data_IF_047976047638
#
_entry.id   IF_047976047638
#
_cell.length_a   1.000
_cell.length_b   1.000
_cell.length_c   1.000
_cell.angle_alpha   90.00
_cell.angle_beta   90.00
_cell.angle_gamma   90.00
#
_symmetry.space_group_name_H-M   'P 1'
#
loop_
_entity.id
_entity.type
_entity.pdbx_description
1 polymer ?
#
# COMPACT_ATOMS: atom_id res chain seq x y z
N UNK A 1 4.62 14.52 5.17
CA UNK A 1 6.20 14.82 4.11
C UNK A 1 7.23 15.44 4.77
N UNK A 2 8.51 14.75 4.03
CA UNK A 2 9.30 15.14 4.88
C UNK A 2 10.34 16.11 4.93
N UNK A 3 11.51 16.34 5.51
CA UNK A 3 11.84 17.82 5.78
C UNK A 3 12.03 18.72 4.65
N UNK A 4 11.72 19.83 4.56
CA UNK A 4 11.46 20.86 3.58
C UNK A 4 12.93 20.83 2.89
N UNK A 5 12.66 21.18 1.33
CA UNK A 5 13.90 21.43 0.40
C UNK A 5 14.29 22.52 0.92
N UNK A 6 16.15 21.85 1.03
CA UNK A 6 16.92 23.01 1.58
C UNK A 6 17.53 24.14 0.56
N UNK A 7 18.00 25.13 0.81
CA UNK A 7 18.56 26.05 -0.15
C UNK A 7 19.82 25.37 -1.25
N UNK A 8 20.50 24.88 -0.98
CA UNK A 8 21.21 23.71 -2.26
C UNK A 8 20.85 22.94 -3.06
N UNK A 9 19.63 21.95 -2.79
CA UNK A 9 18.98 21.59 -3.12
C UNK A 9 18.59 21.83 -4.39
N UNK A 10 17.81 23.44 -4.61
CA UNK A 10 17.52 24.01 -5.71
C UNK A 10 18.13 25.05 -6.64
N UNK A 11 19.52 25.16 -5.84
CA UNK A 11 20.83 25.63 -6.32
C UNK A 11 21.24 25.66 -7.35
N UNK A 12 20.42 24.68 -8.45
CA UNK A 12 20.95 24.41 -10.02
C UNK A 12 19.75 24.87 -10.92
N UNK A 13 18.33 25.22 -9.80
CA UNK A 13 16.79 25.29 -10.72
C UNK A 13 17.58 26.41 -11.31
N UNK A 14 16.95 26.61 -12.82
CA UNK A 14 16.78 27.72 -13.78
C UNK A 14 15.91 27.25 -14.43
N UNK A 15 14.73 28.67 -15.04
CA UNK A 15 14.97 29.90 -13.63
C UNK A 15 14.66 29.21 -12.39
N UNK A 16 15.11 29.83 -11.39
CA UNK A 16 14.13 29.83 -9.90
C UNK A 16 12.96 30.61 -10.09
N UNK A 17 12.05 29.08 -9.86
CA UNK A 17 11.00 29.57 -9.48
C UNK A 17 10.51 29.44 -8.23
N UNK A 18 10.93 30.13 -7.52
CA UNK A 18 10.67 30.55 -5.83
C UNK A 18 9.24 31.51 -6.08
N UNK A 19 8.06 31.12 -5.17
CA UNK A 19 7.14 31.58 -4.55
C UNK A 19 7.54 32.23 -3.46
N UNK A 20 6.62 33.53 -3.21
CA UNK A 20 6.74 34.25 -1.72
C UNK A 20 5.62 33.17 -0.73
N UNK A 21 4.86 32.28 -1.38
CA UNK A 21 4.46 31.37 -0.32
C UNK A 21 3.93 30.21 -1.27
N UNK A 22 4.13 29.18 -0.03
CA UNK A 22 3.72 27.94 -0.60
C UNK A 22 2.13 27.56 -0.58
N UNK A 23 1.37 26.81 -1.31
CA UNK A 23 0.02 26.71 -1.19
C UNK A 23 -0.07 25.48 -1.25
N UNK A 24 0.94 24.38 -1.69
CA UNK A 24 0.90 22.89 -1.72
C UNK A 24 2.01 22.11 -0.71
N UNK A 25 1.94 20.98 -0.82
CA UNK A 25 2.87 20.50 -0.25
C UNK A 25 4.27 20.39 -0.60
N UNK A 26 5.51 20.33 0.15
CA UNK A 26 6.84 20.21 -1.01
C UNK A 26 7.01 18.53 -1.89
N UNK A 27 6.69 18.76 -3.06
CA UNK A 27 7.08 17.54 -3.91
C UNK A 27 8.71 17.19 -3.68
N UNK A 28 9.45 18.26 -3.60
CA UNK A 28 11.40 17.43 -3.80
C UNK A 28 10.86 15.79 -3.10
N UNK A 29 10.58 15.55 -2.20
CA UNK A 29 10.55 13.99 -1.56
C UNK A 29 9.14 13.07 -2.05
N UNK A 30 8.16 13.26 -2.95
CA UNK A 30 7.18 12.72 -3.09
C UNK A 30 7.23 11.79 -3.93
N UNK A 31 8.38 11.21 -4.46
CA UNK A 31 9.05 9.95 -5.34
C UNK A 31 8.69 8.39 -4.01
N UNK A 32 8.52 7.53 -4.59
CA UNK A 32 8.45 6.67 -3.99
C UNK A 32 7.29 6.81 -2.37
N UNK A 33 6.77 8.04 -2.47
CA UNK A 33 5.78 8.23 -1.06
C UNK A 33 4.35 7.44 -1.34
N UNK A 34 3.89 7.84 -2.83
CA UNK A 34 2.86 7.08 -2.97
C UNK A 34 3.22 6.63 -4.80
N UNK A 35 1.99 5.50 -4.46
CA UNK A 35 2.33 4.54 -5.68
C UNK A 35 1.85 5.34 -7.33
N UNK A 36 1.85 4.44 -8.22
CA UNK A 36 1.69 5.45 -9.68
C UNK A 36 0.51 5.59 -9.37
N UNK A 37 -0.45 3.97 -9.13
CA UNK A 37 -2.31 4.83 -9.22
C UNK A 37 -2.45 5.61 -8.45
N UNK A 38 -1.78 5.95 -7.51
CA UNK A 38 -2.61 7.13 -6.71
C UNK A 38 -2.13 8.39 -7.01
N UNK A 39 -1.46 8.62 -7.84
CA UNK A 39 -0.96 9.88 -8.31
C UNK A 39 -1.87 10.00 -9.92
N UNK A 40 -2.09 8.94 -10.77
CA UNK A 40 -2.95 9.33 -11.29
C UNK A 40 -4.28 9.66 -11.04
N UNK A 41 -4.88 9.06 -9.46
CA UNK A 41 -5.85 9.66 -8.95
C UNK A 41 -6.30 10.53 -8.80
N UNK A 42 -5.16 10.97 -8.10
CA UNK A 42 -4.78 11.77 -7.46
C UNK A 42 -4.95 13.15 -9.02
N UNK A 43 -4.15 13.18 -9.35
CA UNK A 43 -4.15 14.24 -10.77
C UNK A 43 -5.39 14.41 -11.44
N UNK A 44 -6.31 12.82 -11.50
CA UNK A 44 -7.48 12.85 -12.43
C UNK A 44 -8.57 13.81 -11.39
N UNK A 45 -8.49 13.13 -10.42
CA UNK A 45 -9.21 13.50 -9.32
C UNK A 45 -8.80 13.73 -8.16
N UNK A 46 -8.05 15.24 -7.45
CA UNK A 46 -7.96 15.56 -6.52
C UNK A 46 -8.51 15.12 -4.99
N UNK A 47 -9.71 15.98 -5.04
CA UNK A 47 -11.22 15.87 -3.87
C UNK A 47 -11.71 14.61 -3.72
N UNK A 48 -11.22 13.94 -5.02
CA UNK A 48 -12.29 12.13 -4.61
C UNK A 48 -10.98 11.28 -4.24
N UNK A 49 -9.43 11.62 -3.78
CA UNK A 49 -8.79 11.18 -2.95
C UNK A 49 -8.43 12.15 -1.66
N UNK A 50 -8.47 13.08 -1.57
CA UNK A 50 -7.80 13.58 -0.69
C UNK A 50 -8.95 15.16 -0.62
N UNK A 51 -10.39 15.10 0.37
CA UNK A 51 -11.15 15.85 0.27
C UNK A 51 -11.10 17.65 0.47
N UNK A 52 -10.15 17.79 1.18
CA UNK A 52 -10.00 18.92 1.24
C UNK A 52 -8.83 19.84 0.80
N UNK A 53 -8.70 18.89 -0.79
CA UNK A 53 -7.54 19.38 -1.45
C UNK A 53 -7.78 20.67 -2.62
N UNK A 54 -6.92 21.41 -2.43
CA UNK A 54 -7.08 22.80 -3.25
C UNK A 54 -6.62 22.58 -4.61
N UNK A 55 -5.75 21.12 -5.39
CA UNK A 55 -5.32 21.12 -5.93
C UNK A 55 -6.53 21.14 -7.12
N UNK A 56 -6.30 21.53 -8.63
CA UNK A 56 -6.92 21.35 -9.31
C UNK A 56 -7.05 20.10 -9.99
N UNK A 57 -7.93 19.39 -10.87
CA UNK A 57 -7.82 18.34 -11.52
C UNK A 57 -7.69 18.17 -13.26
N UNK A 58 -6.98 17.38 -13.12
CA UNK A 58 -6.25 17.09 -14.72
C UNK A 58 -6.99 15.98 -15.61
N UNK A 59 -8.18 16.19 -16.07
CA UNK A 59 -8.85 14.99 -16.08
C UNK A 59 -8.57 15.10 -18.11
N UNK A 60 -8.03 16.41 -18.53
CA UNK A 60 -7.58 16.20 -19.51
C UNK A 60 -5.94 15.59 -20.09
N UNK A 61 -5.09 14.76 -18.93
CA UNK A 61 -4.29 14.03 -19.23
C UNK A 61 -4.81 12.48 -19.22
N UNK A 62 -5.81 12.44 -19.29
CA UNK A 62 -6.76 10.88 -19.09
C UNK A 62 -7.82 10.55 -20.32
N UNK A 63 -7.93 9.60 -20.87
CA UNK A 63 -8.79 9.21 -21.69
C UNK A 63 -10.29 8.34 -20.65
N UNK A 64 -10.54 9.61 -20.25
CA UNK A 64 -11.95 9.34 -19.34
C UNK A 64 -11.95 8.90 -18.15
N UNK A 65 -10.92 8.52 -18.06
CA UNK A 65 -10.65 7.98 -16.17
C UNK A 65 -9.35 7.56 -15.74
N UNK A 66 -9.12 8.04 -14.14
CA UNK A 66 -7.57 7.67 -13.80
C UNK A 66 -6.61 6.54 -14.19
N UNK A 67 -7.38 5.51 -14.57
CA UNK A 67 -6.50 4.09 -14.80
C UNK A 67 -6.07 4.04 -16.65
N UNK A 68 -6.27 4.89 -17.37
CA UNK A 68 -6.27 5.30 -18.74
C UNK A 68 -5.48 6.58 -19.00
N UNK A 69 -4.24 6.72 -18.32
CA UNK A 69 -3.42 8.33 -18.38
C UNK A 69 -2.67 8.12 -19.79
N UNK A 70 -2.61 9.02 -20.33
CA UNK A 70 -2.16 10.06 -21.39
C UNK A 70 -1.27 9.58 -21.32
N UNK A 71 0.30 10.16 -22.60
CA UNK A 71 1.82 9.65 -22.42
C UNK A 71 1.84 11.15 -21.20
N UNK A 72 1.60 12.17 -21.59
CA UNK A 72 2.00 13.23 -20.72
C UNK A 72 1.73 13.16 -19.15
N UNK A 73 0.28 12.26 -18.96
CA UNK A 73 0.17 11.69 -17.05
C UNK A 73 1.39 11.25 -17.12
N UNK A 74 1.89 10.01 -17.66
CA UNK A 74 2.95 8.82 -17.47
C UNK A 74 3.98 9.38 -17.62
N UNK A 75 4.23 10.74 -18.26
CA UNK A 75 5.85 11.20 -18.06
C UNK A 75 5.67 12.49 -16.73
N UNK A 76 4.69 12.84 -16.54
CA UNK A 76 4.72 13.99 -15.06
C UNK A 76 4.88 12.74 -13.85
N UNK A 77 3.87 11.75 -13.83
CA UNK A 77 3.68 11.22 -12.77
C UNK A 77 5.19 10.00 -12.55
N UNK A 78 6.27 9.75 -13.80
CA UNK A 78 7.45 9.26 -13.73
C UNK A 78 8.84 10.54 -13.28
N UNK A 79 8.13 11.70 -13.41
CA UNK A 79 8.98 12.90 -13.06
C UNK A 79 8.57 13.12 -11.57
N UNK A 80 7.52 13.06 -10.86
CA UNK A 80 7.23 13.02 -9.81
C UNK A 80 7.64 12.13 -8.95
N UNK A 81 8.30 10.74 -9.56
CA UNK A 81 8.34 9.28 -8.92
C UNK A 81 10.37 9.52 -9.20
N UNK A 82 10.63 10.47 -9.77
CA UNK A 82 12.26 10.51 -9.80
C UNK A 82 12.44 11.68 -8.38
N UNK A 83 11.45 12.27 -7.82
CA UNK A 83 11.74 13.29 -6.86
C UNK A 83 12.52 12.68 -5.64
N UNK A 84 13.27 13.16 -4.94
CA UNK A 84 14.26 12.67 -4.02
C UNK A 84 14.70 11.53 -3.97
N UNK A 85 15.18 10.59 -5.53
CA UNK A 85 16.29 9.57 -5.28
C UNK A 85 17.14 9.86 -5.13
N UNK A 86 17.81 11.21 -5.47
CA UNK A 86 19.22 11.68 -5.12
C UNK A 86 19.91 11.18 -3.81
N UNK A 87 18.63 11.59 -3.04
CA UNK A 87 18.91 11.68 -1.76
C UNK A 87 18.73 10.38 -0.48
N UNK A 88 18.04 9.39 -1.38
CA UNK A 88 17.73 8.05 -0.89
C UNK A 88 19.35 7.51 -1.08
N UNK A 89 19.55 7.61 -2.28
CA UNK A 89 20.85 7.21 -3.24
C UNK A 89 21.67 8.05 -1.97
N UNK A 90 21.98 9.14 -1.22
CA UNK A 90 23.49 9.50 -0.95
C UNK A 90 23.07 9.05 0.40
N UNK A 91 21.96 8.03 0.98
CA UNK A 91 21.82 7.70 2.59
C UNK A 91 21.73 8.39 3.42
N UNK A 92 20.95 9.71 3.10
CA UNK A 92 20.74 10.78 3.62
C UNK A 92 18.82 11.21 3.97
N UNK A 93 18.41 10.15 4.74
CA UNK A 93 17.31 10.05 5.15
C UNK A 93 17.11 10.30 6.37
N UNK A 94 17.22 11.77 7.42
CA UNK A 94 16.49 12.06 8.33
C UNK A 94 17.76 13.10 9.06
N UNK A 95 19.01 13.57 8.31
CA UNK A 95 20.12 14.61 8.77
C UNK A 95 19.57 15.62 8.02
N UNK A 96 19.27 16.59 8.78
CA UNK A 96 19.01 17.71 7.65
C UNK A 96 20.39 18.79 8.18
N UNK A 97 21.08 18.75 9.78
CA UNK A 97 22.12 18.93 10.10
C UNK A 97 23.28 18.90 9.42
N UNK A 98 23.99 17.77 9.53
CA UNK A 98 25.18 16.90 9.13
C UNK A 98 25.59 17.79 7.65
N UNK A 99 25.12 18.16 6.88
CA UNK A 99 25.58 18.39 5.86
C UNK A 99 25.51 20.47 5.20
N UNK A 100 25.69 20.82 5.68
CA UNK A 100 26.13 22.19 6.13
C UNK A 100 27.81 22.35 5.52
N UNK A 101 28.17 21.38 6.00
CA UNK A 101 30.07 20.80 5.88
C UNK A 101 30.53 19.83 5.02
N UNK A 102 29.40 19.30 4.16
CA UNK A 102 29.81 18.22 3.17
C UNK A 102 30.25 18.58 1.65
N UNK A 103 31.42 18.37 1.99
CA UNK A 103 32.49 18.64 0.18
C UNK A 103 32.41 17.56 -0.45
N UNK A 104 30.84 16.89 -0.45
CA UNK A 104 30.83 16.01 -1.47
C UNK A 104 31.16 16.35 -3.24
N UNK A 105 32.11 15.70 -4.06
CA UNK A 105 31.85 16.00 -5.60
C UNK A 105 30.92 16.23 -6.14
N UNK A 106 30.40 17.27 -6.72
CA UNK A 106 28.86 18.04 -6.91
C UNK A 106 28.48 16.76 -8.50
N UNK A 107 29.49 16.48 -9.10
CA UNK A 107 29.50 15.54 -10.10
C UNK A 107 29.24 14.05 -10.11
N UNK A 108 29.41 13.74 -8.91
CA UNK A 108 29.28 11.81 -8.47
C UNK A 108 27.83 11.96 -8.00
N UNK A 109 26.54 13.04 -7.45
CA UNK A 109 25.62 13.05 -7.49
C UNK A 109 24.71 12.97 -8.93
N UNK A 110 25.17 13.91 -9.26
CA UNK A 110 24.44 13.99 -11.05
C UNK A 110 24.57 13.02 -11.86
N UNK A 111 26.23 12.57 -11.63
CA UNK A 111 25.96 11.32 -12.47
C UNK A 111 25.37 9.81 -12.04
N UNK A 112 25.26 9.76 -10.43
CA UNK A 112 24.06 8.76 -10.29
C UNK A 112 22.49 9.09 -10.07
N UNK A 113 22.16 10.03 -10.16
CA UNK A 113 21.30 10.08 -10.91
C UNK A 113 20.61 10.43 -12.59
N UNK A 114 21.84 10.63 -12.90
CA UNK A 114 21.49 10.13 -14.64
C UNK A 114 22.05 8.50 -15.15
N UNK A 115 22.58 7.46 -14.40
CA UNK A 115 22.39 6.74 -14.72
C UNK A 115 21.62 5.33 -13.65
N UNK A 116 20.46 6.24 -12.70
CA UNK A 116 19.23 5.10 -12.21
C UNK A 116 18.79 4.87 -13.26
N UNK A 117 18.79 3.46 -13.28
CA UNK A 117 18.08 2.51 -14.44
C UNK A 117 16.65 3.21 -14.64
N UNK A 118 15.85 3.85 -15.55
CA UNK A 118 14.72 4.52 -15.51
C UNK A 118 13.77 3.60 -15.46
N UNK A 119 13.82 1.83 -15.84
CA UNK A 119 13.16 0.86 -15.45
C UNK A 119 13.16 0.31 -14.41
N UNK A 120 13.66 1.07 -13.22
CA UNK A 120 13.27 0.24 -11.78
C UNK A 120 12.00 0.44 -11.86
N UNK A 121 10.88 -0.57 -11.81
CA UNK A 121 9.71 -0.37 -11.62
C UNK A 121 9.20 -0.14 -9.96
N UNK A 122 8.69 0.68 -9.68
CA UNK A 122 8.55 1.24 -8.51
C UNK A 122 7.97 0.24 -7.31
N UNK A 123 7.84 -0.68 -7.76
CA UNK A 123 7.13 -1.71 -7.03
C UNK A 123 7.93 -2.50 -6.41
N UNK A 124 9.35 -2.22 -7.40
CA UNK A 124 10.66 -3.28 -6.93
C UNK A 124 11.14 -2.42 -5.77
N UNK A 125 11.66 -1.02 -5.77
CA UNK A 125 12.03 -0.26 -5.24
C UNK A 125 11.62 -0.44 -3.62
N UNK A 126 10.24 -0.09 -3.60
CA UNK A 126 9.13 0.03 -1.93
C UNK A 126 8.45 -1.55 -1.57
N UNK A 127 9.57 -2.76 -2.08
CA UNK A 127 9.81 -4.20 -1.45
C UNK A 127 11.09 -3.75 -0.09
N UNK A 128 11.34 -2.77 0.03
CA UNK A 128 12.36 -2.11 1.28
C UNK A 128 12.07 -3.09 2.27
N UNK A 129 13.12 -4.19 2.98
CA UNK A 129 13.11 -5.15 3.80
C UNK A 129 13.12 -4.58 5.30
N UNK A 130 13.00 -3.16 5.18
CA UNK A 130 13.19 -2.50 6.57
C UNK A 130 11.82 -2.96 7.06
N UNK A 131 12.20 -3.44 8.87
CA UNK A 131 11.05 -3.96 9.80
C UNK A 131 10.38 -2.95 10.05
N UNK A 132 9.10 -2.99 9.96
CA UNK A 132 8.64 -1.92 10.04
C UNK A 132 8.33 -1.76 12.25
N UNK A 133 8.56 0.19 12.18
CA UNK A 133 8.56 -0.16 13.89
C UNK A 133 7.46 -0.70 14.37
N UNK A 134 7.27 -1.20 15.10
CA UNK A 134 6.42 -1.70 16.46
C UNK A 134 5.23 -0.61 16.16
N UNK A 135 4.26 -1.08 16.35
CA UNK A 135 2.61 -0.15 17.09
C UNK A 135 2.53 -0.20 18.84
N UNK A 136 2.06 0.68 19.15
CA UNK A 136 2.06 1.37 20.50
C UNK A 136 1.11 -0.19 20.89
N UNK A 137 0.87 -0.55 21.92
CA UNK A 137 0.25 -1.78 22.18
C UNK A 137 -1.20 -1.47 22.13
N UNK A 138 -1.26 -0.11 22.39
CA UNK A 138 -2.94 0.46 23.18
C UNK A 138 -3.50 1.51 22.26
N UNK A 139 -3.82 0.92 20.99
CA UNK A 139 -4.06 2.35 20.29
C UNK A 139 -5.25 2.53 20.84
N UNK A 140 -5.32 4.10 20.40
CA UNK A 140 -6.75 4.60 21.02
C UNK A 140 -7.51 4.53 19.53
N UNK A 141 -8.85 3.48 19.99
CA UNK A 141 -9.63 3.53 18.71
C UNK A 141 -10.57 4.62 18.40
N UNK A 142 -11.04 5.56 19.44
CA UNK A 142 -11.62 6.71 19.00
C UNK A 142 -10.82 7.78 17.82
N UNK A 143 -9.61 7.88 18.25
CA UNK A 143 -8.69 8.94 17.48
C UNK A 143 -8.67 7.86 15.94
N UNK A 144 -8.01 6.79 15.84
CA UNK A 144 -7.99 5.79 14.95
C UNK A 144 -9.58 6.16 13.96
N UNK A 145 -10.16 5.93 14.79
CA UNK A 145 -11.60 6.00 13.49
C UNK A 145 -11.61 7.78 13.16
N UNK A 146 -11.51 8.54 13.84
CA UNK A 146 -11.24 10.19 13.34
C UNK A 146 -10.39 9.79 11.98
N UNK A 147 -8.88 9.65 12.80
CA UNK A 147 -8.29 9.03 11.16
C UNK A 147 -8.37 8.59 10.01
N UNK A 148 -9.33 7.52 10.88
CA UNK A 148 -9.83 6.70 9.12
C UNK A 148 -10.83 7.33 8.45
N UNK A 149 -11.61 8.04 8.95
CA UNK A 149 -12.70 8.59 8.52
C UNK A 149 -12.11 9.80 7.28
N UNK A 150 -10.89 10.62 7.94
CA UNK A 150 -10.52 11.41 7.08
C UNK A 150 -9.23 11.32 6.03
N UNK A 151 -9.34 10.21 6.53
CA UNK A 151 -7.78 9.46 5.54
C UNK A 151 -7.82 8.00 4.66
N UNK A 152 -8.77 7.61 5.19
CA UNK A 152 -9.05 6.27 4.57
C UNK A 152 -10.48 5.77 4.16
N UNK A 153 -11.32 6.68 4.51
CA UNK A 153 -12.83 6.19 3.89
C UNK A 153 -13.19 6.66 2.51
N UNK A 154 -11.92 7.88 2.28
CA UNK A 154 -12.18 7.69 0.79
C UNK A 154 -11.94 7.07 -0.36
N UNK A 155 -11.57 5.98 -0.04
CA UNK A 155 -10.80 4.66 -0.54
C UNK A 155 -11.91 3.78 0.10
N UNK A 156 -11.48 3.44 1.25
CA UNK A 156 -11.83 1.87 1.66
C UNK A 156 -13.28 2.27 2.12
N UNK A 157 -14.10 3.41 1.80
CA UNK A 157 -15.54 3.46 2.33
C UNK A 157 -15.28 3.68 4.17
N UNK A 158 -17.02 4.24 4.21
CA UNK A 158 -16.88 4.83 6.19
C UNK A 158 -16.48 3.00 7.13
N UNK A 159 -17.31 2.27 6.23
CA UNK A 159 -17.68 0.59 6.79
C UNK A 159 -16.75 0.10 6.35
N UNK A 160 -15.77 0.09 5.64
CA UNK A 160 -14.49 -0.50 5.17
C UNK A 160 -14.64 -2.11 4.33
N UNK A 161 -15.61 -1.43 3.25
CA UNK A 161 -16.40 -1.96 1.98
C UNK A 161 -16.04 -1.88 0.56
N UNK A 162 -14.29 -1.22 0.69
CA UNK A 162 -13.49 -0.40 -0.68
C UNK A 162 -14.50 0.32 -1.25
N UNK A 163 -15.62 0.72 -0.87
CA UNK A 163 -16.40 1.65 -1.89
C UNK A 163 -16.56 3.06 -1.94
N UNK A 164 -15.32 3.57 -1.02
CA UNK A 164 -15.22 5.03 -0.99
C UNK A 164 -15.57 6.02 -2.21
N UNK A 165 -15.84 6.83 -2.00
CA UNK A 165 -15.86 7.54 -4.03
C UNK A 165 -14.48 7.91 -4.49
N UNK A 166 -13.49 7.83 -3.60
CA UNK A 166 -12.12 7.81 -4.43
C UNK A 166 -11.73 6.54 -4.81
N UNK A 167 -12.66 5.11 -4.74
CA UNK A 167 -12.49 4.13 -5.28
C UNK A 167 -12.22 3.92 -6.68
N UNK A 168 -13.15 4.65 -6.99
CA UNK A 168 -13.58 4.52 -8.74
C UNK A 168 -12.42 4.88 -9.54
N UNK A 169 -12.12 3.57 -10.31
CA UNK A 169 -11.19 3.90 -11.40
C UNK A 169 -9.43 3.53 -10.65
N UNK A 170 -9.54 2.78 -9.54
CA UNK A 170 -8.41 2.81 -8.62
C UNK A 170 -8.40 0.54 -9.53
N UNK A 171 -7.03 0.58 -9.49
CA UNK A 171 -7.12 -0.90 -10.52
C UNK A 171 -5.79 -1.41 -9.19
N UNK A 172 -5.75 -2.05 -9.09
CA UNK A 172 -7.27 -3.11 -7.97
C UNK A 172 -7.76 -1.90 -7.01
N UNK A 173 -8.78 -3.03 -7.17
CA UNK A 173 -9.99 -1.45 -5.89
C UNK A 173 -9.43 -1.58 -4.63
N UNK A 174 -9.79 -1.13 -3.64
CA UNK A 174 -9.36 -0.99 -2.63
C UNK A 174 -10.12 -2.34 -1.82
N UNK A 175 -9.09 -2.65 -1.04
CA UNK A 175 -9.24 -3.80 -0.15
C UNK A 175 -10.73 -3.42 0.72
N UNK A 176 -11.66 -4.67 0.95
CA UNK A 176 -12.77 -4.62 1.66
C UNK A 176 -12.56 -5.30 3.08
N UNK A 177 -11.78 -4.00 4.01
CA UNK A 177 -11.01 -4.36 5.34
C UNK A 177 -12.35 -4.67 6.27
N UNK A 178 -13.40 -4.62 5.75
CA UNK A 178 -14.81 -5.19 6.84
C UNK A 178 -14.87 -6.87 6.61
N UNK A 179 -14.30 -7.15 5.49
CA UNK A 179 -13.99 -8.75 4.91
C UNK A 179 -12.76 -8.98 5.36
N UNK A 180 -12.22 -8.68 6.36
CA UNK A 180 -10.86 -9.04 6.92
C UNK A 180 -10.58 -8.68 8.31
N UNK A 181 -9.46 -10.09 8.95
CA UNK A 181 -9.51 -9.71 10.18
C UNK A 181 -7.61 -9.49 9.57
N UNK A 182 -6.92 -8.51 10.76
CA UNK A 182 -5.52 -8.64 10.56
C UNK A 182 -4.97 -8.56 11.25
N UNK A 183 -3.64 -9.41 11.82
CA UNK A 183 -2.68 -8.85 12.79
C UNK A 183 -2.13 -7.47 12.73
N UNK A 184 -1.62 -7.36 13.88
CA UNK A 184 -1.10 -6.27 14.51
C UNK A 184 0.28 -5.64 13.58
N UNK A 185 1.03 -7.08 13.30
CA UNK A 185 2.14 -7.18 12.40
C UNK A 185 2.03 -6.55 11.05
N UNK A 186 0.82 -7.57 10.89
CA UNK A 186 -0.05 -6.93 9.07
C UNK A 186 -0.53 -5.41 8.49
N UNK A 187 -0.63 -5.23 9.90
CA UNK A 187 -1.42 -3.44 10.12
C UNK A 187 -0.06 -2.43 9.95
N UNK A 188 0.97 -3.01 10.80
CA UNK A 188 1.89 -2.43 10.67
C UNK A 188 3.17 -1.71 9.65
N UNK A 189 2.95 -3.91 8.89
CA UNK A 189 4.04 -3.46 8.06
C UNK A 189 3.27 -2.48 6.15
N UNK A 190 1.63 -2.59 6.70
CA UNK A 190 0.97 -2.08 5.66
C UNK A 190 1.43 -0.53 5.59
N UNK A 191 0.50 -0.08 6.85
CA UNK A 191 0.79 1.45 7.04
C UNK A 191 2.70 1.74 7.11
N UNK A 192 3.31 1.28 7.98
CA UNK A 192 4.98 1.78 7.17
C UNK A 192 5.07 1.45 5.65
N UNK A 193 5.41 0.50 4.86
CA UNK A 193 5.49 0.16 3.24
C UNK A 193 4.22 0.65 2.58
N UNK A 194 3.28 1.29 3.06
CA UNK A 194 1.44 0.99 1.86
C UNK A 194 2.12 -0.99 1.38
N UNK A 195 0.92 -0.69 0.18
CA UNK A 195 0.77 -2.02 -1.01
C UNK A 195 1.51 -1.88 -1.79
N UNK A 196 2.35 -2.66 -2.38
CA UNK A 196 3.51 -2.58 -3.89
C UNK A 196 2.51 -3.15 -4.48
N UNK A 197 2.24 -1.39 -5.87
CA UNK A 197 1.43 -2.36 -7.22
C UNK A 197 0.01 -1.47 -6.92
N UNK A 198 -0.12 -0.98 -6.08
CA UNK A 198 -1.87 -0.49 -6.12
C UNK A 198 -1.63 1.48 -5.32
N UNK A 199 -2.49 1.51 -5.08
CA UNK A 199 -3.04 3.17 -4.42
C UNK A 199 -2.85 3.22 -3.07
N UNK A 200 -2.47 1.88 -2.53
CA UNK A 200 -2.78 2.49 -1.36
C UNK A 200 -0.52 2.60 -0.66
N UNK A 201 -0.84 3.78 -0.15
CA UNK A 201 0.46 4.88 0.20
C UNK A 201 1.07 4.22 1.41
N UNK A 202 2.10 4.28 1.48
CA UNK A 202 2.76 4.42 3.12
C UNK A 202 2.35 5.95 3.86
N UNK A 203 2.18 5.22 5.48
CA UNK A 203 1.36 6.21 5.85
C UNK A 203 2.98 6.48 7.23
N UNK A 204 4.08 6.75 7.07
CA UNK A 204 5.46 6.86 8.13
C UNK A 204 5.55 8.56 8.36
N UNK A 205 4.83 9.20 7.89
CA UNK A 205 5.09 10.64 8.25
C UNK A 205 3.96 10.79 9.67
N UNK A 206 3.09 9.40 9.91
CA UNK A 206 1.91 9.57 11.50
C UNK A 206 2.99 9.29 12.24
N UNK A 207 2.46 9.56 13.41
CA UNK A 207 3.51 9.38 14.96
C UNK A 207 3.33 7.73 15.11
N UNK A 208 3.53 7.15 15.98
CA UNK A 208 3.39 5.73 16.04
C UNK A 208 2.43 5.20 16.99
N UNK A 209 1.53 6.19 17.72
CA UNK A 209 0.53 6.73 18.46
C UNK A 209 -0.73 6.73 17.38
N UNK A 210 -0.81 7.39 16.17
CA UNK A 210 -1.75 7.22 15.22
C UNK A 210 -1.99 6.49 14.71
N UNK A 211 -0.88 5.31 13.95
CA UNK A 211 -0.34 4.15 13.30
C UNK A 211 -1.23 3.11 14.22
N UNK A 212 -0.85 3.01 15.20
CA UNK A 212 -1.25 1.70 16.64
C UNK A 212 -2.65 2.37 16.45
N UNK A 213 -3.45 3.44 16.87
CA UNK A 213 -4.89 4.05 16.29
C UNK A 213 -5.59 3.88 15.51
N UNK A 214 -4.97 4.31 14.26
CA UNK A 214 -5.33 3.55 12.68
C UNK A 214 -5.58 1.90 12.52
N UNK A 215 -4.57 1.10 13.36
CA UNK A 215 -4.21 -0.24 13.65
C UNK A 215 -5.86 -0.70 14.34
N UNK A 216 -5.82 -0.40 15.69
CA UNK A 216 -7.51 -0.64 16.29
C UNK A 216 -8.57 -0.17 15.37
N UNK A 217 -8.46 0.99 14.89
CA UNK A 217 -9.75 1.16 13.99
C UNK A 217 -9.90 0.41 12.96
N UNK A 218 -9.40 -0.07 12.10
CA UNK A 218 -9.05 -1.08 11.07
C UNK A 218 -9.51 -2.47 11.44
N UNK A 219 -9.20 -2.72 12.62
CA UNK A 219 -9.41 -4.33 13.36
C UNK A 219 -10.86 -4.05 13.93
N UNK A 220 -11.20 -3.09 14.24
CA UNK A 220 -12.88 -2.52 14.65
C UNK A 220 -13.52 -3.17 13.72
N UNK A 221 -13.39 -3.35 12.47
CA UNK A 221 -14.12 -2.88 11.37
C UNK A 221 -14.98 -4.13 11.03
N UNK A 222 -13.75 -5.50 11.04
CA UNK A 222 -13.94 -6.84 11.01
C UNK A 222 -14.59 -7.58 12.05
N UNK A 223 -14.51 -6.92 13.56
CA UNK A 223 -14.90 -7.73 14.50
C UNK A 223 -16.27 -7.92 15.06
N UNK A 224 -17.17 -7.41 14.26
CA UNK A 224 -18.51 -7.08 14.67
C UNK A 224 -19.14 -8.45 13.28
N UNK A 225 -18.63 -9.19 12.80
CA UNK A 225 -18.54 -10.58 11.22
C UNK A 225 -18.67 -11.78 12.60
N UNK A 226 -19.65 -12.32 12.99
CA UNK A 226 -19.28 -13.53 12.70
C UNK A 226 -18.59 -14.82 11.76
N UNK A 227 -17.80 -15.28 11.69
CA UNK A 227 -17.24 -15.62 10.59
C UNK A 227 -17.47 -17.42 11.20
N UNK A 228 -17.67 -18.47 10.25
CA UNK A 228 -17.57 -20.01 10.16
C UNK A 228 -16.52 -20.40 10.86
N UNK A 229 -16.37 -21.30 11.76
CA UNK A 229 -15.15 -22.26 12.00
C UNK A 229 -14.45 -23.06 11.04
N UNK A 230 -13.63 -23.02 10.99
CA UNK A 230 -12.70 -23.91 9.30
C UNK A 230 -13.19 -25.34 9.98
N UNK A 231 -13.95 -26.30 9.25
CA UNK A 231 -13.90 -27.29 9.32
C UNK A 231 -12.54 -28.57 9.61
N UNK A 232 -12.14 -29.38 9.91
CA UNK A 232 -11.20 -30.02 9.72
C UNK A 232 -11.03 -30.62 8.91
N UNK A 233 -12.23 -31.06 8.57
CA UNK A 233 -12.12 -32.20 7.28
C UNK A 233 -11.61 -31.88 5.89
N UNK A 234 -12.23 -30.40 5.80
CA UNK A 234 -11.86 -30.13 4.54
C UNK A 234 -10.42 -29.43 4.31
N UNK A 235 -9.37 -29.19 5.83
CA UNK A 235 -8.49 -28.72 5.82
C UNK A 235 -6.96 -29.50 5.08
N UNK A 236 -7.30 -31.00 4.45
CA UNK A 236 -6.33 -31.96 3.62
C UNK A 236 -6.52 -31.26 2.60
N UNK A 237 -7.36 -31.30 2.23
CA UNK A 237 -8.20 -31.00 0.61
C UNK A 237 -7.27 -29.98 0.05
N UNK A 238 -7.60 -28.74 0.86
CA UNK A 238 -7.77 -27.76 0.99
C UNK A 238 -6.28 -27.21 0.63
N UNK A 239 -5.63 -27.78 1.79
CA UNK A 239 -3.62 -27.73 1.60
C UNK A 239 -3.32 -28.64 0.25
N UNK A 240 -3.95 -29.73 -0.31
CA UNK A 240 -3.55 -30.11 -1.23
C UNK A 240 -3.70 -29.07 -2.34
N UNK A 241 -5.03 -29.11 -2.41
CA UNK A 241 -5.54 -27.60 -3.95
C UNK A 241 -4.53 -26.24 -3.40
N UNK A 242 -4.26 -26.07 -2.35
CA UNK A 242 -3.31 -24.43 -2.54
C UNK A 242 -1.89 -25.19 -2.37
N UNK A 243 -1.20 -26.48 -2.48
CA UNK A 243 0.18 -26.63 -2.56
C UNK A 243 -0.04 -26.80 -4.04
N UNK A 244 -0.45 -26.92 -5.37
CA UNK A 244 -0.44 -27.58 -6.39
C UNK A 244 -1.02 -26.10 -6.92
N UNK A 245 -1.67 -25.11 -6.36
CA UNK A 245 -2.02 -23.84 -7.36
C UNK A 245 -1.93 -22.54 -6.64
N UNK A 246 -1.73 -22.34 -5.33
CA UNK A 246 -1.94 -20.91 -4.86
C UNK A 246 0.02 -20.41 -4.47
N UNK A 247 0.50 -21.55 -3.77
CA UNK A 247 2.20 -21.57 -3.20
C UNK A 247 2.70 -20.95 -4.00
N UNK A 248 3.05 -20.74 -5.40
CA UNK A 248 4.00 -20.59 -6.64
C UNK A 248 3.47 -18.74 -6.05
N UNK A 249 2.59 -18.29 -5.75
CA UNK A 249 2.41 -17.06 -5.72
C UNK A 249 2.25 -16.51 -4.24
N UNK A 250 1.56 -17.38 -3.48
CA UNK A 250 1.06 -17.29 -1.97
C UNK A 250 2.41 -17.50 -0.78
N UNK A 251 3.30 -18.43 -1.03
CA UNK A 251 4.24 -18.77 -0.52
C UNK A 251 3.70 -20.32 -0.05
N UNK A 252 4.51 -20.89 0.42
CA UNK A 252 4.20 -22.64 1.18
C UNK A 252 3.59 -22.10 2.30
N UNK A 253 3.74 -21.30 3.21
CA UNK A 253 3.16 -21.03 4.12
C UNK A 253 1.84 -19.96 4.13
N UNK A 254 2.04 -19.37 3.42
CA UNK A 254 0.69 -18.48 3.45
C UNK A 254 1.34 -16.92 3.59
N UNK A 255 2.55 -16.69 3.59
CA UNK A 255 3.56 -15.16 3.94
C UNK A 255 3.29 -14.30 2.64
N UNK A 256 2.80 -14.51 1.14
CA UNK A 256 2.66 -13.85 0.39
C UNK A 256 3.99 -13.80 -0.55
N UNK A 257 5.10 -15.30 -0.25
CA UNK A 257 6.63 -14.98 -0.51
C UNK A 257 6.91 -16.17 -1.63
N UNK A 258 5.67 -16.34 -2.38
CA UNK A 258 5.77 -17.21 -3.11
C UNK A 258 7.15 -17.09 -4.01
N UNK A 259 7.84 -18.07 -5.10
CA UNK A 259 8.83 -17.73 -5.60
C UNK A 259 8.62 -17.22 -7.58
N UNK A 260 6.86 -16.93 -7.19
CA UNK A 260 6.97 -15.62 -8.32
C UNK A 260 6.36 -14.35 -8.09
N UNK A 261 6.30 -14.43 -6.67
CA UNK A 261 5.99 -12.96 -5.58
C UNK A 261 6.77 -11.88 -6.23
N UNK A 262 7.72 -12.06 -6.64
CA UNK A 262 8.56 -10.56 -7.04
C UNK A 262 8.78 -10.55 -8.21
N UNK A 263 7.80 -11.15 -9.31
CA UNK A 263 8.01 -10.94 -11.01
C UNK A 263 6.66 -10.48 -10.33
N UNK A 264 5.64 -10.44 -9.47
CA UNK A 264 4.53 -9.79 -9.54
C UNK A 264 4.42 -8.31 -9.24
N UNK A 265 4.09 -7.53 -10.14
CA UNK A 265 3.60 -5.82 -9.45
C UNK A 265 2.91 -5.76 -8.66
N UNK A 266 2.14 -6.27 -7.91
CA UNK A 266 1.49 -6.47 -6.79
C UNK A 266 1.91 -7.38 -5.92
N UNK A 267 1.79 -7.11 -4.79
CA UNK A 267 2.53 -8.63 -3.88
C UNK A 267 1.06 -9.45 -3.42
N UNK A 268 0.92 -10.55 -2.89
CA UNK A 268 0.06 -11.62 -3.04
C UNK A 268 -0.57 -11.14 -1.78
N UNK A 269 -1.25 -11.98 -1.50
CA UNK A 269 -1.94 -11.78 0.09
C UNK A 269 -1.29 -12.62 1.21
N UNK A 270 -0.85 -11.78 2.26
CA UNK A 270 -0.30 -12.46 3.17
C UNK A 270 -1.53 -13.39 4.01
N UNK A 271 -1.77 -14.37 4.19
CA UNK A 271 -2.66 -15.48 4.76
C UNK A 271 -2.22 -15.52 6.41
N UNK A 272 -1.18 -15.16 6.50
CA UNK A 272 -0.67 -15.49 8.15
C UNK A 272 -0.92 -14.30 9.36
N UNK A 273 -0.67 -12.93 8.32
CA UNK A 273 -1.31 -12.16 8.84
C UNK A 273 -2.72 -11.33 8.41
N UNK A 274 -3.32 -11.71 7.17
CA UNK A 274 -4.67 -11.28 7.34
C UNK A 274 -5.52 -12.46 6.72
N UNK A 275 -6.82 -12.89 7.77
CA UNK A 275 -7.80 -13.75 7.56
C UNK A 275 -9.01 -13.08 6.39
N UNK A 276 -9.07 -13.67 5.50
CA UNK A 276 -10.42 -12.88 4.46
C UNK A 276 -11.27 -13.69 5.09
N UNK A 277 -12.61 -13.35 5.30
CA UNK A 277 -14.13 -13.60 5.24
C UNK A 277 -14.53 -14.74 4.47
N UNK A 278 -14.97 -16.09 4.55
CA UNK A 278 -15.11 -17.00 3.84
C UNK A 278 -16.00 -16.57 2.81
N UNK A 279 -16.76 -15.78 2.80
CA UNK A 279 -17.46 -15.04 1.29
C UNK A 279 -16.56 -14.21 0.57
N UNK A 280 -15.67 -12.66 1.08
CA UNK A 280 -14.56 -13.43 0.35
C UNK A 280 -13.63 -13.97 -0.10
N UNK A 281 -12.94 -14.72 0.51
CA UNK A 281 -12.10 -15.64 0.11
C UNK A 281 -13.15 -16.45 -1.28
N UNK A 282 -14.48 -16.95 -1.16
CA UNK A 282 -14.83 -17.87 -2.36
C UNK A 282 -15.25 -17.08 -3.67
N UNK A 283 -15.88 -15.21 -3.02
CA UNK A 283 -16.09 -14.00 -4.32
C UNK A 283 -14.59 -14.34 -5.25
N UNK A 284 -14.00 -14.04 -4.75
CA UNK A 284 -12.48 -13.76 -5.11
C UNK A 284 -11.43 -15.16 -5.82
N UNK A 285 -11.76 -15.80 -5.05
CA UNK A 285 -11.90 -17.78 -6.00
C UNK A 285 -12.86 -18.02 -7.59
N UNK A 286 -14.01 -17.23 -7.39
CA UNK A 286 -14.81 -17.00 -8.59
C UNK A 286 -14.51 -15.89 -9.57
N UNK A 287 -14.40 -14.76 -8.95
CA UNK A 287 -14.28 -13.99 -9.76
C UNK A 287 -12.76 -13.34 -10.07
N UNK A 288 -11.75 -13.21 -9.42
CA UNK A 288 -10.58 -13.44 -9.20
C UNK A 288 -10.35 -11.72 -8.33
N UNK A 289 -9.17 -11.23 -9.15
CA UNK A 289 -8.86 -9.73 -8.12
C UNK A 289 -8.33 -8.98 -9.84
N UNK A 290 -9.57 -8.21 -10.18
CA UNK A 290 -9.19 -7.46 -11.06
C UNK A 290 -7.92 -5.96 -11.22
N UNK A 291 -7.25 -6.09 -11.88
CA UNK A 291 -6.06 -5.15 -12.38
C UNK A 291 -4.99 -6.57 -11.22
N UNK A 292 -4.92 -7.45 -11.02
CA UNK A 292 -4.00 -8.35 -10.85
C UNK A 292 -4.00 -9.88 -11.10
N UNK A 293 -2.55 -10.54 -11.27
CA UNK A 293 -2.53 -11.77 -11.28
C UNK A 293 -3.35 -12.90 -11.24
N UNK A 294 -4.18 -12.53 -9.80
CA UNK A 294 -5.00 -13.43 -9.43
C UNK A 294 -6.29 -13.39 -10.33
N UNK A 295 -5.77 -14.40 -11.03
CA UNK A 295 -7.39 -15.14 -11.70
C UNK A 295 -8.42 -15.25 -10.94
N UNK A 296 -9.96 -15.59 -11.99
CA UNK A 296 -10.82 -16.65 -11.73
C UNK A 296 -10.16 -18.04 -11.55
N UNK A 297 -10.81 -18.91 -10.36
CA UNK A 297 -10.85 -20.53 -10.62
C UNK A 297 -11.49 -21.13 -10.73
N UNK A 298 -12.59 -20.92 -11.09
CA UNK A 298 -13.82 -21.62 -11.57
C UNK A 298 -14.01 -22.51 -12.74
N UNK A 299 -12.80 -22.72 -13.50
CA UNK A 299 -13.08 -23.65 -14.47
C UNK A 299 -12.18 -24.45 -14.31
N UNK A 300 -10.91 -24.37 -13.40
CA UNK A 300 -9.94 -25.23 -12.92
C UNK A 300 -9.69 -25.95 -11.47
N UNK A 301 -10.81 -25.40 -11.07
CA UNK A 301 -11.77 -25.88 -9.03
C UNK A 301 -13.24 -26.15 -9.58
N UNK A 302 -13.35 -26.94 -8.71
CA UNK A 302 -14.61 -27.80 -8.39
C UNK A 302 -15.02 -26.96 -7.29
N UNK A 303 -16.18 -26.40 -7.11
CA UNK A 303 -16.93 -25.94 -5.93
C UNK A 303 -16.47 -26.64 -4.18
N UNK A 304 -16.05 -27.77 -4.04
CA UNK A 304 -15.83 -28.72 -2.98
C UNK A 304 -14.29 -28.12 -2.96
N UNK A 305 -13.48 -27.66 -4.23
CA UNK A 305 -11.91 -27.76 -3.81
C UNK A 305 -11.92 -26.19 -3.71
N UNK A 306 -12.39 -24.98 -4.30
CA UNK A 306 -13.07 -23.76 -3.86
C UNK A 306 -12.96 -23.71 -2.49
N UNK A 307 -14.23 -24.30 -1.57
CA UNK A 307 -14.75 -24.14 -0.82
C UNK A 307 -13.69 -24.99 0.66
N UNK A 308 -12.60 -25.74 -0.15
CA UNK A 308 -11.76 -26.60 0.96
C UNK A 308 -10.72 -25.32 0.78
N UNK A 309 -10.21 -24.83 -0.45
CA UNK A 309 -8.55 -23.96 -0.39
C UNK A 309 -8.97 -22.66 0.81
N UNK A 310 -10.50 -22.18 0.43
CA UNK A 310 -10.92 -21.21 1.15
C UNK A 310 -10.80 -21.33 2.90
N UNK A 311 -11.26 -22.28 3.50
CA UNK A 311 -11.22 -22.95 4.61
C UNK A 311 -9.81 -23.18 4.87
N UNK A 312 -8.95 -23.70 4.02
CA UNK A 312 -7.14 -23.86 4.48
C UNK A 312 -6.69 -22.33 4.77
N UNK A 313 -7.19 -21.27 3.60
CA UNK A 313 -6.08 -20.18 3.88
C UNK A 313 -6.30 -19.13 4.98
N UNK A 314 -7.57 -19.58 5.02
CA UNK A 314 -8.24 -18.99 6.50
C UNK A 314 -7.82 -19.99 7.98
N UNK A 315 -7.01 -20.80 8.08
CA UNK A 315 -6.95 -21.41 9.11
C UNK A 315 -5.55 -21.02 8.85
N UNK A 316 -4.24 -20.08 8.08
CA UNK A 316 -3.28 -19.86 8.33
C UNK A 316 -3.44 -18.79 9.01
N UNK A 317 -3.47 -17.91 9.40
CA UNK A 317 -3.54 -17.08 10.22
C UNK A 317 -3.65 -16.96 11.77
N UNK A 318 -2.44 -16.21 11.83
CA UNK A 318 -2.30 -16.38 12.98
C UNK A 318 -2.55 -14.62 13.91
N UNK A 319 -3.81 -14.87 14.41
CA UNK A 319 -3.43 -13.74 15.46
C UNK A 319 -2.32 -13.53 16.54
N UNK A 320 -2.32 -12.66 16.88
CA UNK A 320 -1.03 -12.18 17.37
C UNK A 320 -1.25 -13.17 19.13
N UNK A 321 -0.15 -13.48 19.68
CA UNK A 321 -0.91 -13.87 21.19
C UNK A 321 -1.53 -12.92 22.05
N UNK A 322 -2.64 -12.89 22.39
CA UNK A 322 -3.04 -12.08 23.24
C UNK A 322 -2.43 -11.72 24.62
N UNK A 323 -1.86 -10.49 24.52
CA UNK A 323 -0.72 -10.17 26.06
C UNK A 323 -1.59 -10.49 26.83
N UNK A 324 -0.85 -11.62 27.96
CA UNK A 324 -1.15 -12.39 29.02
C UNK A 324 -1.19 -11.10 30.22
N UNK A 325 -2.03 -10.94 30.86
CA UNK A 325 -1.46 -10.22 31.81
C UNK A 325 -0.83 -10.58 32.60
N UNK A 326 0.06 -9.58 32.69
CA UNK A 326 1.33 -10.18 33.59
C UNK A 326 0.27 -9.69 34.97
N UNK A 327 0.48 -10.80 36.06
CA UNK A 327 0.22 -10.76 37.23
C UNK A 327 0.84 -10.01 37.87
#
# INVERSE_FOLDING_TARGET
FGAPTLAWETRRDTPHLWGTRRIGPDLSRIGGVRSLDWQYAHLYAPRAIVPLSVMPGYPALFDGAPDRPRQEARDLVAYLDSLGRARELAGHEGDTQARVGCNCPEDAMAQMALHAPLNTHPARAQRTHDAPPPLAPDGDRARGTQLYHQHCATCHGGSGNGDGPGARGLVPAPAKLAEHEYSTERLAAVLWHGVAGTAMPAWRDYSSDDRAALAAAVQALAATRPEPEVPAHLVPLGQQVYAANCSQCHGVTGDGRGAAADKLAMAPANFIGQRVSLTEALRVLREGVHGSPMAPWTTRLTDAERLAAAHYVRSLFRAAPAATEAR
#
